data_IF_810769672488
#
_entry.id   IF_810769672488
#
_cell.length_a   1.000
_cell.length_b   1.000
_cell.length_c   1.000
_cell.angle_alpha   90.00
_cell.angle_beta   90.00
_cell.angle_gamma   90.00
#
_symmetry.space_group_name_H-M   'P 1'
#
loop_
_entity.id
_entity.type
_entity.pdbx_description
1 polymer ?
#
# COMPACT_ATOMS: atom_id res chain seq x y z
N UNK A 1 -7.94 -20.32 11.40
CA UNK A 1 -7.21 -19.78 10.06
C UNK A 1 -5.66 -19.78 10.35
N UNK A 2 -5.38 -20.18 9.01
CA UNK A 2 -4.11 -20.49 8.47
C UNK A 2 -3.39 -19.92 7.65
N UNK A 3 -1.89 -19.31 7.98
CA UNK A 3 -0.98 -18.53 7.49
C UNK A 3 -0.22 -18.93 6.79
N UNK A 4 0.42 -18.79 5.39
CA UNK A 4 1.70 -19.28 5.18
C UNK A 4 2.66 -18.35 4.47
N UNK A 5 4.01 -18.66 4.36
CA UNK A 5 4.90 -17.80 4.02
C UNK A 5 5.11 -17.77 2.36
N UNK A 6 5.31 -16.40 2.04
CA UNK A 6 5.30 -17.02 0.26
C UNK A 6 3.71 -16.93 -0.33
N UNK A 7 3.66 -16.31 -1.64
CA UNK A 7 2.23 -16.57 -2.52
C UNK A 7 2.43 -17.76 -3.57
N UNK A 8 1.57 -18.53 -3.25
CA UNK A 8 1.61 -19.51 -4.56
C UNK A 8 0.14 -20.37 -4.45
N UNK A 9 -0.31 -20.05 -5.98
CA UNK A 9 -2.09 -20.05 -6.26
C UNK A 9 -2.32 -21.72 -5.82
N UNK A 10 -0.98 -22.94 -5.80
CA UNK A 10 -0.87 -24.13 -5.19
C UNK A 10 -1.88 -24.27 -3.74
N UNK A 11 -1.48 -23.12 -2.69
CA UNK A 11 -2.18 -23.48 -1.35
C UNK A 11 -3.04 -22.69 -1.12
N UNK A 12 -3.96 -22.04 -2.14
CA UNK A 12 -4.98 -21.32 -1.83
C UNK A 12 -6.34 -21.89 -1.88
N UNK A 13 -6.53 -23.65 -2.03
CA UNK A 13 -7.10 -24.60 -1.03
C UNK A 13 -7.12 -24.76 0.00
N UNK A 14 -5.65 -24.24 1.22
CA UNK A 14 -5.90 -25.10 2.15
C UNK A 14 -4.66 -23.72 2.82
N UNK A 15 -4.73 -22.40 2.64
CA UNK A 15 -4.48 -21.12 3.59
C UNK A 15 -5.23 -20.21 2.82
N UNK A 16 -5.73 -19.32 4.35
CA UNK A 16 -6.58 -18.54 4.36
C UNK A 16 -5.56 -17.07 3.75
N UNK A 17 -4.17 -16.73 4.06
CA UNK A 17 -3.40 -16.19 4.37
C UNK A 17 -2.05 -16.16 3.92
N UNK A 18 -1.34 -15.34 3.00
CA UNK A 18 -0.51 -15.20 2.49
C UNK A 18 0.59 -14.04 2.75
N UNK A 19 1.49 -14.54 3.13
CA UNK A 19 2.94 -13.91 3.35
C UNK A 19 3.45 -13.18 1.79
N UNK A 20 3.14 -11.75 1.62
CA UNK A 20 3.98 -11.60 0.53
C UNK A 20 5.18 -10.08 0.91
N UNK A 21 5.70 -10.44 0.49
CA UNK A 21 6.99 -9.65 0.54
C UNK A 21 7.47 -8.42 -0.76
N UNK A 22 6.79 -8.78 -1.69
CA UNK A 22 6.84 -8.29 -3.40
C UNK A 22 6.80 -6.79 -3.34
N UNK A 23 5.73 -6.25 -2.48
CA UNK A 23 6.08 -4.28 -1.91
C UNK A 23 7.20 -3.83 -1.53
N UNK A 24 8.17 -4.60 -0.85
CA UNK A 24 9.56 -4.63 -0.52
C UNK A 24 10.52 -4.76 -1.46
N UNK A 25 10.80 -5.45 -2.95
CA UNK A 25 11.29 -5.84 -3.48
C UNK A 25 12.53 -5.05 -3.35
N UNK A 26 12.74 -4.01 -3.67
CA UNK A 26 13.86 -2.64 -3.62
C UNK A 26 14.77 -3.10 -2.71
N UNK A 27 14.41 -3.91 -1.47
CA UNK A 27 14.97 -4.25 -0.50
C UNK A 27 15.98 -5.16 -0.21
N UNK A 28 15.69 -6.45 -1.37
CA UNK A 28 16.46 -7.42 -1.91
C UNK A 28 17.23 -7.68 -2.96
N UNK A 29 16.17 -7.36 -4.27
CA UNK A 29 16.36 -7.40 -5.92
C UNK A 29 16.79 -6.21 -6.37
N UNK A 30 17.25 -4.87 -5.77
CA UNK A 30 17.65 -3.83 -6.51
C UNK A 30 17.07 -3.53 -7.50
N UNK A 31 17.78 -2.13 -8.19
CA UNK A 31 17.03 -1.13 -9.21
C UNK A 31 16.97 -2.29 -10.62
N UNK A 32 16.19 -2.57 -10.94
CA UNK A 32 15.82 -2.80 -12.96
C UNK A 32 15.12 -2.16 -13.43
N UNK A 33 15.13 -2.75 -14.81
CA UNK A 33 14.30 -1.70 -16.05
C UNK A 33 12.85 -2.51 -15.33
N UNK A 34 12.36 -2.88 -14.42
CA UNK A 34 10.77 -3.79 -14.03
C UNK A 34 10.58 -2.75 -12.93
N UNK A 35 8.94 -2.72 -13.00
CA UNK A 35 8.09 -2.30 -11.87
C UNK A 35 7.51 -3.16 -11.08
N UNK A 36 7.53 -3.45 -9.87
CA UNK A 36 6.96 -4.21 -8.76
C UNK A 36 5.53 -4.17 -9.34
N UNK A 37 5.09 -5.05 -9.81
CA UNK A 37 3.33 -5.49 -10.10
C UNK A 37 2.56 -6.30 -9.10
N UNK A 38 0.95 -5.95 -8.59
CA UNK A 38 0.23 -6.56 -7.92
C UNK A 38 -0.10 -8.07 -8.73
N UNK A 39 1.02 -9.12 -9.20
CA UNK A 39 -0.05 -9.88 -9.84
C UNK A 39 -0.83 -10.86 -9.21
N UNK A 40 -0.34 -11.35 -8.08
CA UNK A 40 -1.36 -12.13 -7.16
C UNK A 40 -2.11 -11.69 -6.61
N UNK A 41 -2.47 -10.49 -6.46
CA UNK A 41 -3.29 -9.70 -5.70
C UNK A 41 -4.37 -9.44 -6.55
N UNK A 42 -3.76 -9.53 -8.35
CA UNK A 42 -4.78 -9.21 -9.22
C UNK A 42 -5.71 -10.11 -9.99
N UNK A 43 -4.98 -11.60 -9.67
CA UNK A 43 -5.74 -12.82 -10.08
C UNK A 43 -6.08 -13.44 -8.78
N UNK A 44 -5.86 -13.30 -7.29
CA UNK A 44 -6.27 -14.11 -6.58
C UNK A 44 -6.94 -13.16 -5.02
N UNK A 45 -7.16 -12.22 -5.11
CA UNK A 45 -7.07 -11.01 -4.05
C UNK A 45 -8.69 -11.88 -3.58
N UNK A 46 -9.76 -12.11 -3.80
CA UNK A 46 -11.14 -12.62 -4.14
C UNK A 46 -11.01 -14.00 -2.73
N UNK A 47 -9.87 -14.80 -3.15
CA UNK A 47 -9.72 -16.38 -2.20
C UNK A 47 -9.08 -16.07 -1.24
N UNK A 48 -7.94 -14.78 -1.29
CA UNK A 48 -7.07 -15.06 -0.49
C UNK A 48 -7.15 -13.41 0.67
N UNK A 49 -6.40 -13.41 1.34
CA UNK A 49 -6.10 -12.58 1.69
C UNK A 49 -4.08 -12.82 1.90
N UNK A 50 -3.71 -11.26 1.00
CA UNK A 50 -2.36 -11.13 1.45
C UNK A 50 -2.15 -10.21 2.08
N UNK A 51 -1.07 -10.44 3.24
CA UNK A 51 -0.39 -9.08 4.11
C UNK A 51 1.25 -9.74 4.47
N UNK A 52 1.93 -8.93 4.91
CA UNK A 52 3.25 -8.82 4.92
C UNK A 52 4.00 -8.28 4.14
N UNK A 53 5.05 -7.54 4.71
CA UNK A 53 6.30 -6.68 4.27
C UNK A 53 7.55 -6.82 4.86
N UNK A 54 8.67 -6.15 3.94
CA UNK A 54 9.74 -5.80 4.97
C UNK A 54 10.02 -4.79 5.14
N UNK A 55 8.47 -4.24 5.31
CA UNK A 55 8.91 -2.41 5.74
C UNK A 55 9.21 -2.39 7.34
N UNK A 56 9.99 -1.69 7.48
CA UNK A 56 10.93 -2.02 8.74
C UNK A 56 11.73 -0.11 9.25
N UNK A 57 11.35 0.15 10.31
CA UNK A 57 12.25 1.55 10.83
C UNK A 57 12.70 1.09 11.75
N UNK A 58 13.47 -0.14 11.53
CA UNK A 58 14.62 -0.28 12.36
C UNK A 58 15.19 -1.30 11.60
N UNK A 59 16.47 -1.46 12.21
CA UNK A 59 17.86 -2.13 11.65
C UNK A 59 17.78 -3.71 12.15
N UNK A 60 17.08 -4.75 11.70
CA UNK A 60 17.06 -6.21 12.33
C UNK A 60 18.55 -6.61 12.62
N UNK A 61 18.59 -7.09 13.98
CA UNK A 61 19.77 -7.28 13.91
C UNK A 61 20.34 -8.63 14.05
N UNK A 62 19.49 -9.62 13.99
CA UNK A 62 19.48 -11.18 13.74
C UNK A 62 18.22 -11.59 13.16
N UNK A 63 18.13 -12.96 12.43
CA UNK A 63 17.00 -13.49 11.98
C UNK A 63 16.62 -13.96 13.07
N UNK A 64 15.25 -14.36 13.54
CA UNK A 64 14.52 -14.80 14.64
C UNK A 64 14.29 -16.10 14.69
N UNK A 65 15.05 -16.94 13.40
CA UNK A 65 14.82 -18.46 13.45
C UNK A 65 16.29 -18.66 13.90
N UNK A 66 17.33 -18.26 14.53
CA UNK A 66 18.46 -18.29 14.61
C UNK A 66 18.51 -18.60 16.21
N UNK A 67 19.45 -19.39 16.61
CA UNK A 67 19.54 -18.97 18.38
C UNK A 67 19.44 -18.27 18.87
N UNK A 68 18.67 -18.53 19.74
CA UNK A 68 18.53 -17.54 20.93
C UNK A 68 19.88 -16.78 21.33
N UNK A 69 20.82 -17.28 21.86
CA UNK A 69 22.28 -16.94 21.99
C UNK A 69 23.15 -16.19 21.13
N UNK A 70 22.16 -15.89 19.70
CA UNK A 70 22.30 -14.60 18.82
C UNK A 70 21.29 -13.26 19.02
N UNK A 71 20.42 -13.75 20.04
CA UNK A 71 19.50 -12.21 20.26
C UNK A 71 20.37 -11.13 20.84
N UNK A 72 19.24 -10.05 20.42
CA UNK A 72 19.97 -9.34 20.39
C UNK A 72 19.90 -8.29 21.95
N UNK A 73 21.46 -7.97 22.54
CA UNK A 73 21.18 -7.70 24.30
C UNK A 73 20.51 -6.25 23.88
N UNK A 74 20.56 -5.69 23.15
CA UNK A 74 20.06 -3.97 23.10
C UNK A 74 19.03 -3.88 22.61
N UNK A 75 18.41 -2.80 22.83
CA UNK A 75 17.20 -2.25 21.70
C UNK A 75 17.54 -2.51 20.29
N UNK A 76 16.45 -2.41 19.46
CA UNK A 76 16.72 -2.62 18.04
C UNK A 76 17.15 -1.35 17.92
N UNK A 77 17.95 -0.90 17.08
CA UNK A 77 18.75 0.26 16.75
C UNK A 77 17.38 0.83 15.53
N UNK A 78 17.38 2.14 15.56
CA UNK A 78 16.58 3.11 14.34
C UNK A 78 17.14 2.84 12.96
N UNK A 79 16.39 2.73 11.96
CA UNK A 79 16.79 3.08 10.84
C UNK A 79 17.05 4.46 10.39
N UNK A 80 18.19 4.90 9.84
CA UNK A 80 17.96 6.43 9.05
C UNK A 80 16.66 6.78 8.64
N UNK A 81 16.59 8.42 9.33
CA UNK A 81 15.55 8.94 8.51
C UNK A 81 15.69 9.28 7.10
N UNK A 82 16.63 9.06 6.50
CA UNK A 82 17.20 9.42 5.18
C UNK A 82 16.42 8.28 4.32
N UNK A 83 15.49 7.13 5.09
CA UNK A 83 14.84 6.20 4.49
C UNK A 83 13.21 5.93 4.95
N UNK A 84 12.76 7.13 5.12
CA UNK A 84 11.34 7.23 5.89
C UNK A 84 10.47 7.20 4.11
N UNK A 85 10.79 7.98 3.38
CA UNK A 85 10.18 7.60 2.10
C UNK A 85 9.77 5.88 1.41
N UNK A 86 10.84 5.41 1.67
CA UNK A 86 10.68 4.13 1.45
C UNK A 86 9.82 3.47 2.07
N UNK A 87 9.75 3.43 3.25
CA UNK A 87 8.72 3.01 4.53
C UNK A 87 7.50 3.60 3.87
N UNK A 88 6.83 4.79 3.93
CA UNK A 88 6.11 5.54 3.32
C UNK A 88 5.32 4.38 2.00
N UNK A 89 6.41 4.74 1.13
CA UNK A 89 5.74 3.96 -0.16
C UNK A 89 5.51 2.54 -0.10
N UNK A 90 6.23 1.64 0.58
CA UNK A 90 6.13 0.06 1.18
C UNK A 90 4.36 -0.07 1.60
N UNK A 91 4.62 0.88 2.67
CA UNK A 91 3.13 1.11 3.14
C UNK A 91 1.54 1.25 2.11
N UNK A 92 2.16 2.52 1.40
CA UNK A 92 1.02 2.65 0.04
C UNK A 92 1.17 1.90 -0.96
N UNK A 93 1.87 1.34 -1.56
CA UNK A 93 1.18 0.01 -2.10
C UNK A 93 0.81 -1.14 -1.42
N UNK A 94 1.15 -1.27 -0.20
CA UNK A 94 0.63 -2.45 0.90
C UNK A 94 -1.29 -1.86 0.98
N UNK A 95 -1.68 -0.82 1.25
CA UNK A 95 -2.81 -0.45 0.89
C UNK A 95 -3.81 -0.51 -0.54
N UNK A 96 -2.52 -0.05 -1.36
CA UNK A 96 -3.38 0.52 -3.02
C UNK A 96 -3.74 -0.56 -3.73
N UNK A 97 -2.79 -1.97 -3.34
CA UNK A 97 -3.69 -3.90 -3.45
C UNK A 97 -3.67 -4.43 -2.52
N UNK A 98 -4.61 -3.74 -1.58
CA UNK A 98 -5.71 -4.44 -1.03
C UNK A 98 -5.20 -5.46 0.45
N UNK A 99 -3.58 -4.99 0.45
CA UNK A 99 -3.01 -6.00 1.54
C UNK A 99 -3.02 -5.59 2.87
N UNK A 100 -3.22 -6.56 4.00
CA UNK A 100 -3.51 -6.30 5.42
C UNK A 100 -2.50 -5.30 5.68
N UNK A 101 -2.41 -3.57 6.16
CA UNK A 101 -1.42 -3.40 6.75
C UNK A 101 -0.32 -4.05 7.76
N UNK A 102 0.93 -3.94 7.76
CA UNK A 102 1.66 -4.66 8.26
C UNK A 102 3.36 -4.01 8.85
N UNK A 103 4.01 -4.21 9.85
CA UNK A 103 5.26 -3.41 9.95
C UNK A 103 5.79 -4.31 10.54
N UNK A 104 7.26 -4.43 9.91
CA UNK A 104 7.81 -5.48 10.50
C UNK A 104 8.99 -5.27 11.76
N UNK A 105 9.41 -5.94 12.49
CA UNK A 105 10.27 -5.13 14.07
C UNK A 105 9.40 -4.61 14.37
N UNK A 106 8.23 -4.02 14.90
CA UNK A 106 7.43 -3.23 15.64
C UNK A 106 8.21 -2.75 17.28
N UNK A 107 8.77 -2.03 17.69
CA UNK A 107 8.88 -1.48 19.35
C UNK A 107 8.23 -0.54 19.64
N UNK A 108 7.43 -0.18 21.09
CA UNK A 108 7.06 0.28 21.11
C UNK A 108 7.10 2.28 21.15
N UNK A 109 8.54 2.24 21.48
CA UNK A 109 9.49 3.71 21.15
C UNK A 109 9.21 3.98 19.65
N UNK A 110 8.69 3.49 19.22
CA UNK A 110 8.67 3.91 17.55
C UNK A 110 7.65 4.97 17.49
N UNK A 111 6.21 5.04 18.15
CA UNK A 111 4.85 5.52 18.51
C UNK A 111 4.95 6.92 18.36
N UNK A 112 6.53 7.44 19.48
CA UNK A 112 6.84 8.35 19.76
C UNK A 112 7.79 8.92 18.83
N UNK A 113 9.04 8.64 18.48
CA UNK A 113 10.51 8.45 18.05
C UNK A 113 9.91 8.52 16.18
N UNK A 114 8.74 7.70 15.35
CA UNK A 114 8.82 7.62 14.24
C UNK A 114 7.06 8.08 13.86
N UNK A 115 6.93 9.12 15.08
CA UNK A 115 5.47 9.17 14.75
C UNK A 115 4.65 9.50 13.56
N UNK A 116 5.18 10.27 12.23
CA UNK A 116 4.44 10.53 11.35
C UNK A 116 4.28 9.10 10.65
N UNK A 117 5.61 8.00 10.56
CA UNK A 117 5.36 6.63 9.63
C UNK A 117 4.53 5.83 10.23
N UNK A 118 4.32 6.28 11.87
CA UNK A 118 3.47 5.13 12.11
C UNK A 118 2.18 5.81 11.97
N UNK A 119 1.27 6.96 12.12
CA UNK A 119 0.67 7.82 11.58
C UNK A 119 0.17 7.64 10.46
N UNK A 120 1.22 7.69 9.72
CA UNK A 120 0.47 6.90 8.15
C UNK A 120 0.07 5.83 8.44
N UNK A 121 0.36 4.87 8.45
CA UNK A 121 0.50 3.64 8.83
C UNK A 121 -1.25 3.40 9.07
N UNK A 122 -1.14 3.81 10.45
CA UNK A 122 -2.62 3.82 11.08
C UNK A 122 -3.79 4.38 10.61
N UNK A 123 -3.57 5.34 9.59
CA UNK A 123 -4.18 6.22 8.76
C UNK A 123 -4.81 5.25 7.68
N UNK A 124 -3.65 4.74 7.31
CA UNK A 124 -3.65 3.71 6.03
C UNK A 124 -5.32 2.36 6.81
N UNK A 125 -4.84 1.94 7.87
CA UNK A 125 -5.76 1.02 8.01
C UNK A 125 -6.90 1.19 8.76
N UNK A 126 -7.42 2.37 9.01
CA UNK A 126 -8.35 3.16 9.01
C UNK A 126 -9.38 3.13 7.86
N UNK A 127 -8.55 3.92 6.84
CA UNK A 127 -9.57 4.22 5.61
C UNK A 127 -9.99 2.42 4.93
N UNK A 128 -8.65 1.59 5.25
CA UNK A 128 -8.94 0.23 4.60
C UNK A 128 -10.20 -0.26 5.23
N UNK A 129 -10.45 0.23 7.07
CA UNK A 129 -11.57 -0.97 7.49
C UNK A 129 -12.94 0.40 6.78
N UNK A 130 -12.94 1.66 6.47
CA UNK A 130 -14.14 1.83 5.91
C UNK A 130 -14.19 1.58 4.18
N UNK A 131 -12.71 1.10 3.42
CA UNK A 131 -13.44 0.26 2.15
C UNK A 131 -13.46 -0.63 1.92
N UNK A 132 -13.30 -2.14 3.41
CA UNK A 132 -13.06 -3.12 2.92
C UNK A 132 -14.06 -3.80 2.05
N UNK A 133 -15.39 -3.42 1.31
CA UNK A 133 -15.94 -3.87 0.43
C UNK A 133 -14.79 -3.72 -1.10
N UNK A 134 -14.10 -3.08 -1.07
CA UNK A 134 -12.95 -2.78 -2.08
C UNK A 134 -11.77 -3.57 -2.12
N UNK A 135 -11.29 -3.02 -0.79
CA UNK A 135 -10.17 -3.65 -0.27
C UNK A 135 -9.39 -4.79 0.39
N UNK A 136 -10.93 -5.53 0.87
CA UNK A 136 -11.08 -6.93 0.82
C UNK A 136 -11.70 -7.64 0.56
N UNK A 137 -12.94 -7.40 -0.48
CA UNK A 137 -13.75 -8.67 -0.97
C UNK A 137 -13.82 -7.91 -2.58
N UNK A 138 -13.37 -6.81 -2.88
CA UNK A 138 -13.35 -6.19 -4.30
C UNK A 138 -12.56 -7.42 -5.63
N UNK A 139 -13.00 -6.90 -6.97
CA UNK A 139 -12.03 -6.95 -7.72
C UNK A 139 -11.08 -6.30 -8.39
N UNK A 140 -10.05 -6.38 -8.20
CA UNK A 140 -8.65 -5.69 -9.23
C UNK A 140 -9.00 -5.39 -10.26
N UNK A 141 -9.13 -3.97 -10.72
CA UNK A 141 -9.72 -3.94 -11.86
C UNK A 141 -8.27 -2.90 -12.48
N UNK A 142 -8.26 -2.53 -13.93
CA UNK A 142 -7.39 -1.05 -14.35
C UNK A 142 -7.33 -0.09 -13.74
N UNK A 143 -6.40 1.04 -12.93
CA UNK A 143 -6.48 2.21 -12.87
C UNK A 143 -6.55 3.50 -13.94
N UNK A 144 -7.10 3.98 -13.88
CA UNK A 144 -7.50 4.89 -14.87
C UNK A 144 -5.91 5.72 -14.85
N UNK A 145 -5.77 6.30 -15.79
CA UNK A 145 -4.37 7.03 -16.46
C UNK A 145 -4.53 8.64 -15.75
N UNK A 146 -3.54 8.45 -14.77
CA UNK A 146 -3.50 10.02 -14.41
C UNK A 146 -1.73 9.91 -14.10
N UNK A 147 -1.27 11.39 -14.17
CA UNK A 147 0.17 11.73 -14.13
C UNK A 147 0.42 11.80 -12.78
N UNK A 148 1.50 10.90 -12.68
CA UNK A 148 1.98 10.74 -10.92
C UNK A 148 3.25 11.49 -10.36
N UNK A 149 3.56 12.51 -9.96
CA UNK A 149 4.58 13.11 -9.83
C UNK A 149 5.59 12.00 -9.32
N UNK A 150 6.62 12.04 -9.72
CA UNK A 150 7.89 11.19 -9.13
C UNK A 150 8.85 12.24 -8.08
N UNK A 151 9.61 11.53 -7.64
CA UNK A 151 11.05 12.09 -6.48
C UNK A 151 12.20 10.46 -6.79
N UNK A 152 13.67 11.61 -6.82
CA UNK A 152 14.03 10.25 -6.14
C UNK A 152 14.42 10.51 -4.29
N UNK A 153 14.63 9.15 -4.20
CA UNK A 153 15.18 9.31 -2.71
C UNK A 153 15.69 8.03 -2.55
N UNK A 154 16.38 7.93 -0.66
CA UNK A 154 17.19 6.65 -0.41
C UNK A 154 16.29 5.65 -0.25
N UNK A 155 17.21 4.00 -0.80
CA UNK A 155 16.53 2.91 -0.22
C UNK A 155 17.75 1.60 0.19
N UNK A 156 16.88 1.70 1.75
CA UNK A 156 17.74 0.62 2.53
C UNK A 156 17.86 -0.85 1.83
N UNK A 157 18.78 -1.40 1.39
CA UNK A 157 18.95 -2.55 1.49
C UNK A 157 18.56 -3.40 2.49
N UNK A 158 17.84 -3.46 3.64
CA UNK A 158 17.43 -4.41 4.44
C UNK A 158 16.59 -5.63 4.25
N UNK A 159 17.12 -6.62 4.57
CA UNK A 159 16.26 -7.66 4.58
C UNK A 159 16.63 -8.14 5.60
N UNK A 160 15.44 -9.23 6.15
CA UNK A 160 15.68 -10.46 7.59
C UNK A 160 16.86 -10.87 7.45
N UNK A 161 17.94 -10.76 6.15
CA UNK A 161 19.30 -11.45 6.01
C UNK A 161 20.38 -10.72 6.31
N UNK A 162 20.03 -9.30 6.54
CA UNK A 162 21.26 -8.12 6.59
C UNK A 162 22.31 -8.44 7.97
N UNK A 163 21.77 -8.73 8.65
CA UNK A 163 22.02 -9.26 10.21
C UNK A 163 23.57 -10.05 10.02
N UNK A 164 24.15 -10.64 9.25
CA UNK A 164 25.36 -11.49 8.68
C UNK A 164 26.33 -10.78 8.60
N UNK A 165 27.04 -10.47 10.05
CA UNK A 165 28.30 -10.18 10.06
C UNK A 165 28.63 -8.44 9.48
N UNK A 166 28.28 -7.69 10.10
CA UNK A 166 28.99 -6.19 9.78
C UNK A 166 28.04 -4.97 9.26
N UNK A 167 26.78 -5.49 9.64
CA UNK A 167 25.33 -4.23 9.75
C UNK A 167 25.60 -3.00 8.87
N UNK A 168 26.22 -3.33 7.42
CA UNK A 168 26.15 -2.11 6.89
C UNK A 168 25.02 -2.40 5.59
N UNK A 169 23.98 -1.43 6.40
CA UNK A 169 22.75 -1.00 5.39
C UNK A 169 23.40 -0.53 4.17
N UNK A 170 23.33 -1.11 2.69
CA UNK A 170 23.41 -0.52 1.89
C UNK A 170 22.77 -0.05 1.11
N UNK A 171 22.73 1.34 0.76
CA UNK A 171 21.40 2.16 0.09
C UNK A 171 22.25 2.46 -1.17
N UNK A 172 20.75 2.84 -1.83
CA UNK A 172 21.26 3.38 -3.35
C UNK A 172 19.78 4.28 -3.18
N UNK A 173 19.87 5.14 -4.73
CA UNK A 173 18.81 5.88 -4.97
C UNK A 173 17.87 5.30 -5.94
N UNK A 174 16.99 5.64 -5.89
CA UNK A 174 15.81 5.66 -7.10
C UNK A 174 14.73 6.60 -7.10
N UNK A 175 14.07 6.88 -8.15
CA UNK A 175 12.88 7.38 -8.90
C UNK A 175 11.63 6.81 -8.29
N UNK A 176 10.83 7.42 -7.63
CA UNK A 176 9.39 6.80 -7.81
C UNK A 176 8.57 7.79 -7.62
N UNK A 177 6.87 6.95 -7.88
CA UNK A 177 6.07 7.88 -7.87
C UNK A 177 5.51 8.08 -6.67
N UNK A 178 5.00 9.73 -6.06
CA UNK A 178 4.85 10.71 -4.61
C UNK A 178 3.51 9.94 -4.23
N UNK A 179 2.73 9.59 -5.39
CA UNK A 179 1.64 8.78 -5.47
C UNK A 179 0.97 7.68 -6.13
N UNK A 180 0.59 6.46 -5.49
CA UNK A 180 0.23 5.34 -5.58
C UNK A 180 -1.16 5.28 -5.51
N UNK A 181 -1.92 4.10 -6.53
CA UNK A 181 -3.17 3.81 -7.04
C UNK A 181 -3.53 2.70 -7.09
N UNK A 182 -4.64 2.28 -6.77
CA UNK A 182 -5.33 0.55 -7.48
C UNK A 182 -6.68 0.66 -7.05
N UNK A 183 -7.63 0.21 -8.18
CA UNK A 183 -8.80 0.37 -8.29
C UNK A 183 -9.39 -1.31 -8.15
N UNK A 184 -10.84 -1.13 -7.66
CA UNK A 184 -11.01 -2.27 -6.94
C UNK A 184 -13.01 -1.76 -7.14
N UNK A 185 -13.00 -3.13 -8.18
CA UNK A 185 -14.75 -2.90 -7.89
C UNK A 185 -15.80 -4.39 -6.91
N UNK A 186 -16.37 -3.40 -6.35
CA UNK A 186 -17.00 -4.29 -5.33
C UNK A 186 -18.09 -5.32 -5.95
N UNK A 187 -18.89 -6.25 -4.99
CA UNK A 187 -20.05 -6.74 -6.02
C UNK A 187 -20.80 -6.34 -6.21
N UNK A 188 -21.43 -5.48 -5.92
CA UNK A 188 -22.73 -4.60 -6.27
C UNK A 188 -22.46 -3.57 -7.33
N UNK A 189 -21.12 -4.08 -8.21
CA UNK A 189 -20.69 -2.86 -9.35
C UNK A 189 -20.17 -1.66 -8.70
N UNK A 190 -20.03 -0.76 -7.50
CA UNK A 190 -19.03 0.10 -7.32
C UNK A 190 -18.52 0.22 -7.66
N UNK A 191 -17.45 1.11 -8.28
CA UNK A 191 -16.04 1.14 -8.06
C UNK A 191 -15.00 1.98 -6.98
N UNK A 192 -13.27 1.39 -6.32
CA UNK A 192 -13.22 2.06 -5.55
C UNK A 192 -12.09 2.50 -6.19
N UNK A 193 -11.73 3.86 -6.13
CA UNK A 193 -9.73 3.54 -6.50
C UNK A 193 -8.93 4.23 -5.15
N UNK A 194 -8.41 3.41 -5.04
CA UNK A 194 -7.42 3.85 -3.75
C UNK A 194 -6.43 4.82 -4.01
N UNK A 195 -5.96 5.46 -3.38
CA UNK A 195 -4.80 6.55 -3.56
C UNK A 195 -4.14 6.68 -2.12
N UNK A 196 -2.93 6.72 -1.76
CA UNK A 196 -1.86 6.95 -1.53
C UNK A 196 -1.16 7.84 -1.83
N UNK A 197 -0.95 9.41 -1.19
CA UNK A 197 -0.09 9.81 -1.64
C UNK A 197 1.38 9.82 -0.16
N UNK A 198 2.54 9.93 -0.94
CA UNK A 198 3.98 9.56 0.07
C UNK A 198 4.38 11.18 -0.18
N UNK A 199 4.20 12.20 -0.38
CA UNK A 199 4.45 13.39 -1.05
C UNK A 199 4.39 14.29 0.65
N UNK A 200 5.48 15.07 0.56
CA UNK A 200 5.57 15.88 1.53
C UNK A 200 4.20 17.44 1.56
N UNK A 201 4.14 17.50 0.13
CA UNK A 201 3.30 18.62 -0.56
C UNK A 201 2.07 18.27 -0.66
N UNK A 202 0.69 19.12 -1.15
CA UNK A 202 0.03 18.42 -1.84
C UNK A 202 -0.26 17.71 -2.91
N UNK A 203 -0.94 16.86 -3.70
CA UNK A 203 -0.41 16.39 -4.91
C UNK A 203 -2.07 16.54 -5.53
N UNK A 204 -1.68 17.28 -6.95
CA UNK A 204 -3.03 17.02 -7.24
C UNK A 204 -3.70 16.18 -8.14
N UNK A 205 -4.80 15.86 -8.04
CA UNK A 205 -4.94 14.03 -8.38
C UNK A 205 -6.44 14.44 -9.56
N UNK A 206 -5.86 14.38 -10.68
CA UNK A 206 -6.55 14.97 -12.25
C UNK A 206 -6.76 13.68 -13.05
N UNK A 207 -7.63 13.08 -13.28
CA UNK A 207 -8.14 12.43 -14.42
C UNK A 207 -9.76 12.06 -14.81
N UNK A 208 -9.96 11.45 -15.69
CA UNK A 208 -11.48 11.28 -16.41
C UNK A 208 -11.41 9.73 -16.96
N UNK A 209 -12.20 9.07 -16.72
CA UNK A 209 -12.78 7.36 -17.21
C UNK A 209 -13.78 7.26 -17.57
N UNK A 210 -14.56 6.57 -18.79
CA UNK A 210 -15.36 6.17 -18.83
C UNK A 210 -16.03 5.02 -17.86
N UNK A 211 -17.35 5.42 -17.95
CA UNK A 211 -18.34 4.18 -16.91
C UNK A 211 -18.43 3.47 -17.24
N UNK A 212 -18.39 2.96 -18.61
CA UNK A 212 -19.01 1.72 -19.59
C UNK A 212 -17.75 1.23 -19.60
N UNK A 213 -16.58 1.55 -19.21
CA UNK A 213 -15.21 0.52 -19.07
C UNK A 213 -15.32 0.05 -18.03
N UNK A 214 -15.93 0.32 -17.19
CA UNK A 214 -16.40 -0.69 -15.40
C UNK A 214 -17.33 -0.96 -14.92
N UNK A 215 -18.50 -1.01 -16.30
CA UNK A 215 -19.40 -2.11 -16.05
C UNK A 215 -20.43 -0.20 -15.30
N UNK A 216 -20.44 0.85 -14.97
CA UNK A 216 -21.13 1.22 -13.97
C UNK A 216 -22.02 1.94 -14.86
N UNK A 217 -23.11 2.73 -14.22
CA UNK A 217 -24.32 3.64 -15.26
C UNK A 217 -23.93 4.89 -15.63
N UNK A 218 -24.66 5.54 -16.64
CA UNK A 218 -24.22 6.70 -17.52
C UNK A 218 -24.57 7.96 -16.45
N UNK A 219 -24.77 7.55 -15.60
CA UNK A 219 -24.81 9.00 -14.68
C UNK A 219 -24.38 8.83 -12.91
N UNK A 220 -24.07 9.15 -12.04
CA UNK A 220 -23.84 8.45 -10.21
C UNK A 220 -23.65 9.68 -9.60
N UNK A 221 -22.88 8.78 -8.29
CA UNK A 221 -21.89 10.16 -7.36
C UNK A 221 -20.87 9.58 -7.44
N UNK A 222 -20.04 10.91 -6.89
CA UNK A 222 -18.62 9.94 -6.53
C UNK A 222 -18.06 10.82 -4.85
N UNK A 223 -17.72 9.83 -3.98
CA UNK A 223 -17.40 9.87 -2.72
C UNK A 223 -16.03 10.02 -2.55
N UNK A 224 -15.64 10.73 -1.71
CA UNK A 224 -14.42 10.55 -0.86
C UNK A 224 -14.44 9.60 0.26
N UNK A 225 -14.00 8.33 0.16
CA UNK A 225 -13.86 8.18 1.82
C UNK A 225 -12.00 8.22 2.49
N UNK A 226 -12.23 8.79 3.75
CA UNK A 226 -10.72 9.14 4.15
C UNK A 226 -10.95 9.21 5.59
N UNK A 227 -10.14 9.57 6.48
CA UNK A 227 -10.10 9.16 7.74
C UNK A 227 -11.37 9.91 8.62
N UNK A 228 -11.59 11.58 8.00
CA UNK A 228 -12.56 11.71 8.48
C UNK A 228 -14.11 11.23 7.92
N UNK A 229 -14.14 9.76 7.10
CA UNK A 229 -15.49 9.38 7.18
C UNK A 229 -15.31 9.74 5.23
N UNK A 230 -17.16 8.88 4.98
CA UNK A 230 -17.51 9.07 3.64
C UNK A 230 -18.45 10.55 3.35
N UNK A 231 -17.97 11.80 2.36
CA UNK A 231 -18.23 13.00 2.08
C UNK A 231 -18.37 12.89 0.19
N UNK A 232 -19.55 13.17 -0.43
CA UNK A 232 -20.13 13.50 -1.97
C UNK A 232 -18.70 14.62 -2.52
N UNK A 233 -17.99 14.15 -3.32
CA UNK A 233 -17.22 15.35 -3.92
C UNK A 233 -17.32 15.58 -5.49
N UNK A 234 -18.47 14.86 -6.27
CA UNK A 234 -18.80 15.03 -6.99
C UNK A 234 -19.87 14.34 -7.87
N UNK A 235 -20.60 14.70 -8.99
CA UNK A 235 -21.57 13.42 -9.67
C UNK A 235 -21.41 13.74 -11.30
N UNK A 236 -21.62 12.50 -11.53
CA UNK A 236 -21.13 12.19 -13.09
C UNK A 236 -22.47 12.00 -13.68
N UNK A 237 -22.34 12.45 -15.21
CA UNK A 237 -22.98 12.16 -16.27
C UNK A 237 -23.03 11.55 -17.55
N UNK A 238 -23.80 11.25 -18.72
CA UNK A 238 -23.64 11.43 -20.18
C UNK A 238 -21.98 10.05 -20.00
N UNK A 239 -21.83 9.49 -18.57
CA UNK A 239 -20.53 8.47 -19.00
C UNK A 239 -19.54 8.53 -19.03
N UNK A 240 -19.19 10.06 -18.62
CA UNK A 240 -17.64 10.45 -18.48
C UNK A 240 -17.57 10.74 -17.16
N UNK A 241 -16.56 10.07 -16.06
CA UNK A 241 -16.59 10.47 -14.54
C UNK A 241 -15.31 11.38 -14.85
N UNK A 242 -15.59 12.88 -14.51
CA UNK A 242 -13.88 13.88 -14.47
C UNK A 242 -13.88 13.62 -12.66
N UNK A 243 -12.82 13.54 -12.34
CA UNK A 243 -12.17 13.68 -11.23
C UNK A 243 -11.00 14.60 -11.30
N UNK A 244 -11.71 15.76 -10.42
CA UNK A 244 -9.92 16.56 -9.87
C UNK A 244 -10.33 17.19 -8.58
N UNK A 245 -9.55 17.04 -7.84
CA UNK A 245 -9.15 18.01 -6.66
C UNK A 245 -8.17 17.40 -5.79
N UNK A 246 -7.41 17.99 -4.82
CA UNK A 246 -6.19 18.20 -3.98
C UNK A 246 -6.16 16.84 -3.35
N UNK A 247 -5.66 16.15 -3.12
CA UNK A 247 -5.03 15.15 -2.26
C UNK A 247 -3.77 15.93 -0.95
N UNK A 248 -4.05 16.05 0.40
CA UNK A 248 -2.91 16.28 1.54
C UNK A 248 -1.81 16.10 1.37
N UNK A 249 -0.83 16.31 1.81
CA UNK A 249 0.27 16.44 2.19
C UNK A 249 0.53 14.24 2.92
N UNK A 250 0.66 13.29 2.70
CA UNK A 250 0.84 12.48 2.92
C UNK A 250 -0.87 11.61 3.02
N UNK A 251 -1.79 12.22 2.18
CA UNK A 251 -3.24 12.10 2.44
C UNK A 251 -3.48 10.42 1.53
N UNK A 252 -4.38 10.41 2.34
CA UNK A 252 -5.33 8.81 1.92
C UNK A 252 -6.74 8.70 1.74
N UNK A 253 -6.96 8.06 0.80
CA UNK A 253 -8.55 7.97 0.30
C UNK A 253 -8.52 7.10 -0.16
N UNK A 254 -10.07 6.67 -0.83
CA UNK A 254 -10.68 5.96 -1.30
C UNK A 254 -11.51 6.62 -2.05
N UNK A 255 -11.79 6.53 -3.80
CA UNK A 255 -12.46 7.15 -4.68
C UNK A 255 -13.83 6.89 -4.82
N UNK A 256 -14.71 6.68 -4.26
CA UNK A 256 -16.36 5.60 -4.51
C UNK A 256 -17.13 6.14 -5.30
N UNK A 257 -16.87 5.50 -6.48
CA UNK A 257 -18.04 5.82 -7.67
C UNK A 257 -19.12 5.11 -7.43
N UNK A 258 -20.28 5.24 -7.01
CA UNK A 258 -21.47 4.63 -7.05
C UNK A 258 -22.53 4.50 -8.50
N UNK A 259 -23.22 3.41 -8.20
CA UNK A 259 -24.39 3.12 -9.55
C UNK A 259 -25.70 3.66 -9.29
N UNK A 260 -25.89 4.04 -7.66
CA UNK A 260 -26.78 4.20 -7.19
C UNK A 260 -27.27 5.84 -6.86
N UNK A 261 -28.42 6.46 -7.71
CA UNK A 261 -28.69 7.48 -6.59
C UNK A 261 -29.24 7.15 -5.33
N UNK A 262 -28.12 7.66 -4.45
CA UNK A 262 -29.37 7.25 -3.13
C UNK A 262 -29.89 8.71 -2.58
#
# INVERSE_FOLDING_TARGET
>A
ILAGEGCGEAWLPYLDLFLTLDISKERYAGLGPWSTIPFFQAVYHQYSITYGNYSSLLIPPYDELWPKEYAPKKPLEMLSSDFNKQFLMEQARSFVWGMQPTIANYQAFLARDRKDEIDFLLNLARVRNQAVKYLLYGKFMRSPEMELPEEEFGISRLSIYAGKTGNSVTAFHGTFPLLYSGTWQAENKDLGIALASISDSPVKVSFSLSSDEYGLPASGKVFVIDINGRRELTSYSNKEVKIDFTLNPKGICLLEITSRNL
#
